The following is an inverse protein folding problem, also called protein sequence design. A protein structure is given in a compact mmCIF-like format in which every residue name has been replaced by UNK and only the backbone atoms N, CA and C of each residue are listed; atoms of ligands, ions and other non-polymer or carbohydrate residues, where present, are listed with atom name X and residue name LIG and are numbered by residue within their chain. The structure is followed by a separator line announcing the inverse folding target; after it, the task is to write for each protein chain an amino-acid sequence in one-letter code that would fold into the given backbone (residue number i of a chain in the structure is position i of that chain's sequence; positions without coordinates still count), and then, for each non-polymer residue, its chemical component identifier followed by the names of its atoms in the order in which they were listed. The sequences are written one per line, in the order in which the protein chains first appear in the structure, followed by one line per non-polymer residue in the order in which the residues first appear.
data_IF_596510825456
#
_entry.id   IF_596510825456
#
_cell.length_a   1.000
_cell.length_b   1.000
_cell.length_c   1.000
_cell.angle_alpha   90.00
_cell.angle_beta   90.00
_cell.angle_gamma   90.00
#
_symmetry.space_group_name_H-M   'P 1'
#
loop_
_entity.id
_entity.type
_entity.pdbx_description
1 polymer ?
#
# COMPACT_ATOMS: atom_id res chain seq x y z
N UNK A 1 1.50 -1.52 -24.59
CA UNK A 1 2.00 -1.24 -23.20
C UNK A 1 2.36 -2.29 -22.31
N UNK A 2 3.35 -2.83 -21.86
CA UNK A 2 3.94 -3.84 -21.46
C UNK A 2 3.73 -3.72 -20.24
N UNK A 3 2.84 -4.09 -19.19
CA UNK A 3 2.28 -4.72 -17.92
C UNK A 3 3.68 -4.24 -16.78
N UNK A 4 4.10 -3.42 -16.52
CA UNK A 4 5.22 -3.66 -15.76
C UNK A 4 5.05 -4.50 -14.55
N UNK A 5 5.85 -5.50 -14.19
CA UNK A 5 6.12 -6.55 -12.95
C UNK A 5 5.65 -5.35 -11.94
N UNK A 6 4.46 -6.15 -10.64
CA UNK A 6 4.07 -5.90 -9.50
C UNK A 6 5.30 -5.53 -8.45
N UNK A 7 5.72 -4.25 -8.33
CA UNK A 7 6.59 -4.05 -7.12
C UNK A 7 6.48 -5.39 -5.93
N UNK A 8 5.95 -5.58 -5.74
CA UNK A 8 5.77 -6.70 -4.70
C UNK A 8 6.19 -7.77 -5.06
N UNK A 9 6.37 -8.26 -6.26
CA UNK A 9 6.58 -9.84 -7.14
C UNK A 9 7.78 -9.06 -8.18
N UNK A 10 8.62 -8.18 -7.94
CA UNK A 10 10.00 -8.39 -8.29
C UNK A 10 10.90 -9.49 -8.03
N UNK A 11 11.36 -10.04 -9.58
CA UNK A 11 12.38 -11.19 -8.95
C UNK A 11 11.79 -12.37 -9.38
N UNK A 12 10.57 -12.56 -9.12
CA UNK A 12 9.86 -13.73 -9.51
C UNK A 12 9.92 -14.15 -10.68
N UNK A 13 10.06 -15.33 -11.55
CA UNK A 13 9.35 -15.91 -12.42
C UNK A 13 8.02 -15.62 -12.86
N UNK A 14 7.67 -15.60 -14.29
CA UNK A 14 6.60 -14.96 -15.14
C UNK A 14 5.36 -16.07 -14.41
N UNK A 15 5.75 -17.28 -14.56
CA UNK A 15 4.82 -18.33 -13.88
C UNK A 15 4.46 -18.05 -12.42
N UNK A 16 5.37 -17.70 -11.90
CA UNK A 16 5.03 -17.59 -10.42
C UNK A 16 3.92 -16.12 -9.79
N UNK A 17 4.18 -15.34 -11.05
CA UNK A 17 3.49 -14.05 -10.99
C UNK A 17 2.23 -14.20 -11.23
N UNK A 18 2.27 -14.87 -12.51
CA UNK A 18 0.79 -15.19 -13.15
C UNK A 18 -0.13 -15.71 -11.93
N UNK A 19 0.45 -16.88 -11.76
CA UNK A 19 -0.11 -17.83 -10.22
C UNK A 19 -0.36 -17.33 -9.23
N UNK A 20 0.49 -16.02 -9.12
CA UNK A 20 -0.24 -15.19 -7.35
C UNK A 20 -1.29 -13.89 -7.75
N UNK A 21 -1.07 -13.90 -8.70
CA UNK A 21 -1.84 -12.94 -9.61
C UNK A 21 -3.58 -13.44 -10.06
N UNK A 22 -3.59 -15.17 -10.42
CA UNK A 22 -4.76 -15.63 -10.35
C UNK A 22 -5.57 -15.95 -9.02
N UNK A 23 -4.71 -15.67 -7.98
CA UNK A 23 -5.71 -15.88 -6.83
C UNK A 23 -6.36 -14.67 -6.68
N UNK A 24 -6.27 -13.70 -7.35
CA UNK A 24 -7.51 -12.48 -7.16
C UNK A 24 -7.87 -12.24 -7.68
N UNK A 25 -8.90 -11.17 -7.97
CA UNK A 25 -10.01 -10.41 -8.73
C UNK A 25 -9.81 -9.29 -9.52
N UNK A 26 -9.93 -8.62 -10.42
CA UNK A 26 -9.38 -7.66 -11.40
C UNK A 26 -10.82 -6.88 -10.77
N UNK A 27 -10.76 -5.63 -10.49
CA UNK A 27 -12.00 -4.34 -9.96
C UNK A 27 -11.58 -3.14 -10.57
N UNK A 28 -12.83 -2.89 -10.86
CA UNK A 28 -12.39 -1.45 -11.37
C UNK A 28 -13.67 -0.97 -10.26
N UNK A 29 -12.95 0.75 -9.88
CA UNK A 29 -13.26 1.53 -8.64
C UNK A 29 -13.52 2.95 -9.40
N UNK A 30 -14.42 4.07 -9.20
CA UNK A 30 -14.86 5.31 -9.69
C UNK A 30 -13.73 6.25 -8.89
N UNK A 31 -13.52 7.29 -9.38
CA UNK A 31 -12.79 8.50 -8.31
C UNK A 31 -13.45 8.53 -7.28
N UNK A 32 -12.71 8.51 -6.20
CA UNK A 32 -13.41 9.05 -4.74
C UNK A 32 -13.77 7.83 -4.22
N UNK A 33 -14.07 6.97 -5.09
CA UNK A 33 -13.93 5.39 -4.16
C UNK A 33 -12.78 5.03 -2.30
N UNK A 34 -13.35 4.60 -1.58
CA UNK A 34 -12.75 4.47 -0.66
C UNK A 34 -12.12 2.68 -1.03
N UNK A 35 -11.21 2.49 -0.66
CA UNK A 35 -10.38 0.97 -1.10
C UNK A 35 -11.09 0.26 0.25
N UNK A 36 -10.33 1.04 1.15
CA UNK A 36 -10.24 0.60 2.74
C UNK A 36 -10.38 1.63 4.01
N UNK A 37 -10.83 1.48 4.77
CA UNK A 37 -10.76 2.51 6.14
C UNK A 37 -9.71 2.20 7.16
N UNK A 38 -8.97 3.37 7.62
CA UNK A 38 -8.06 3.20 8.77
C UNK A 38 -8.64 2.68 9.68
N UNK A 39 -8.03 1.51 10.18
CA UNK A 39 -7.91 0.26 11.62
C UNK A 39 -8.97 -0.65 11.40
N UNK A 40 -9.64 -0.53 9.82
CA UNK A 40 -10.62 -1.93 8.96
C UNK A 40 -9.40 -3.31 9.40
N UNK A 41 -9.65 -4.23 9.47
CA UNK A 41 -9.46 -5.60 8.93
C UNK A 41 -8.91 -5.70 8.09
N UNK A 42 -7.35 -5.79 7.60
CA UNK A 42 -6.54 -6.32 6.40
C UNK A 42 -7.03 -7.44 5.68
N UNK A 43 -7.76 -7.60 5.03
CA UNK A 43 -7.72 -9.26 4.09
C UNK A 43 -7.83 -9.07 3.29
N UNK A 44 -7.41 -7.95 2.63
CA UNK A 44 -6.73 -7.63 1.02
C UNK A 44 -5.45 -6.92 0.92
N UNK A 45 -4.97 -7.67 0.09
CA UNK A 45 -4.11 -6.99 -1.09
C UNK A 45 -4.41 -6.05 -2.46
N UNK A 46 -3.87 -4.85 -2.31
CA UNK A 46 -4.13 -4.92 -3.92
C UNK A 46 -3.06 -4.11 -4.63
N UNK A 47 -3.01 -4.28 -6.16
CA UNK A 47 -2.14 -3.58 -7.22
C UNK A 47 -2.70 -3.26 -8.17
N UNK A 48 -2.07 -2.10 -8.05
CA UNK A 48 -2.65 -1.35 -8.82
C UNK A 48 -2.43 -1.56 -10.25
N UNK A 49 -3.13 -1.66 -11.57
CA UNK A 49 -3.10 -1.76 -12.79
C UNK A 49 -3.30 -0.30 -13.98
N UNK A 50 -3.77 0.50 -13.48
CA UNK A 50 -4.37 1.80 -13.88
C UNK A 50 -4.96 2.72 -12.90
N UNK A 51 -4.39 3.85 -13.26
CA UNK A 51 -5.38 4.71 -12.03
C UNK A 51 -4.13 5.19 -10.98
N UNK A 52 -4.88 5.97 -9.82
CA UNK A 52 -3.81 6.52 -8.78
C UNK A 52 -4.97 5.88 -7.57
N UNK A 53 -3.94 5.74 -6.49
CA UNK A 53 -4.73 5.59 -5.55
C UNK A 53 -4.24 6.40 -4.27
N UNK A 54 -4.83 6.98 -3.49
CA UNK A 54 -3.93 7.99 -2.79
C UNK A 54 -4.31 7.30 -0.91
N UNK A 55 -3.45 7.22 -0.08
CA UNK A 55 -2.92 6.64 1.36
C UNK A 55 -3.26 8.06 2.34
N UNK A 56 -3.88 8.13 3.11
CA UNK A 56 -4.50 9.30 3.82
C UNK A 56 -4.28 8.74 5.49
N UNK A 57 -4.13 9.97 6.18
CA UNK A 57 -4.20 10.07 7.22
C UNK A 57 -5.33 10.56 8.15
N UNK A 58 -6.79 10.64 8.38
CA UNK A 58 -7.80 11.70 9.04
C UNK A 58 -6.95 12.33 10.63
N UNK A 59 -7.16 13.82 10.14
CA UNK A 59 -6.37 14.39 11.38
C UNK A 59 -7.61 15.66 11.31
N UNK A 60 -7.95 16.08 13.02
CA UNK A 60 -8.50 17.27 13.35
C UNK A 60 -7.39 18.32 13.30
N UNK A 61 -7.95 19.39 11.80
CA UNK A 61 -6.72 20.79 11.88
C UNK A 61 -7.92 21.62 12.11
N UNK A 62 -7.71 22.62 12.84
CA UNK A 62 -8.13 23.80 13.18
C UNK A 62 -10.08 23.50 13.18
N UNK A 63 -10.63 22.32 13.64
CA UNK A 63 -11.50 21.94 14.56
C UNK A 63 -12.47 21.19 13.18
N UNK A 64 -11.68 20.68 11.88
CA UNK A 64 -12.12 20.25 11.18
C UNK A 64 -11.84 19.11 10.74
N UNK A 65 -11.96 18.13 10.08
CA UNK A 65 -11.86 16.55 9.96
C UNK A 65 -11.13 16.75 8.41
N UNK A 66 -9.95 16.69 8.10
CA UNK A 66 -9.17 16.62 7.41
C UNK A 66 -8.38 15.56 6.91
N UNK A 67 -7.94 14.75 5.77
CA UNK A 67 -6.93 13.87 5.16
C UNK A 67 -6.29 14.63 5.25
N UNK A 68 -5.10 14.12 5.65
CA UNK A 68 -3.98 14.29 5.08
C UNK A 68 -3.02 13.70 4.20
N UNK A 69 -2.14 13.68 3.12
CA UNK A 69 -1.90 12.68 2.61
C UNK A 69 -0.57 12.62 3.29
N UNK A 70 -0.48 10.97 2.97
CA UNK A 70 0.54 9.75 3.95
C UNK A 70 1.17 10.09 1.78
N UNK A 71 0.97 9.09 1.18
CA UNK A 71 1.50 8.80 0.02
C UNK A 71 0.32 8.60 -1.28
N UNK A 72 0.79 9.01 -2.75
CA UNK A 72 -0.29 8.47 -3.71
C UNK A 72 0.60 7.04 -4.22
N UNK A 73 -0.08 5.92 -5.00
CA UNK A 73 0.45 4.77 -5.28
C UNK A 73 -0.07 5.02 -6.64
N UNK A 74 1.24 4.00 -7.90
CA UNK A 74 0.75 4.54 -9.40
C UNK A 74 0.33 2.83 -9.51
N UNK A 75 0.33 2.72 -10.86
CA UNK A 75 0.54 1.36 -11.71
C UNK A 75 1.65 0.82 -11.52
N UNK A 76 1.83 -0.88 -11.15
CA UNK A 76 2.49 -1.38 -10.70
C UNK A 76 2.77 -1.38 -8.96
N UNK A 77 2.34 0.02 -8.33
CA UNK A 77 2.09 -0.45 -6.75
C UNK A 77 1.57 -0.74 -6.63
N UNK A 78 1.80 -1.52 -4.80
CA UNK A 78 1.01 -1.83 -4.11
C UNK A 78 0.32 -1.09 -3.24
N UNK A 79 -0.76 -1.32 -2.55
CA UNK A 79 -1.64 -1.01 -1.39
C UNK A 79 -2.22 -1.75 -0.06
N UNK A 80 -2.50 -1.89 0.58
CA UNK A 80 -3.09 -2.63 1.35
C UNK A 80 -1.72 -3.86 2.41
N UNK A 81 -0.83 -3.67 2.12
CA UNK A 81 0.51 -4.32 2.48
C UNK A 81 0.21 -4.57 4.15
N UNK A 82 -0.50 -4.24 4.80
CA UNK A 82 -1.31 -4.48 6.12
C UNK A 82 -1.74 -5.88 6.05
N UNK A 83 -2.27 -6.62 5.19
CA UNK A 83 -2.58 -7.69 4.84
C UNK A 83 -1.62 -8.84 4.82
N UNK A 84 -0.41 -8.86 5.18
CA UNK A 84 0.69 -9.66 5.06
C UNK A 84 1.60 -9.66 6.23
N UNK A 85 0.72 -8.12 7.24
CA UNK A 85 1.80 -8.21 8.66
C UNK A 85 0.53 -8.10 9.49
N UNK A 86 0.80 -8.93 10.97
CA UNK A 86 0.21 -8.73 12.21
C UNK A 86 0.71 -7.10 12.70
N UNK A 87 -0.82 -6.57 12.82
CA UNK A 87 -1.90 -7.40 13.02
C UNK A 87 -3.02 -7.21 12.46
N UNK A 88 -2.57 -6.85 11.02
CA UNK A 88 -3.84 -7.10 9.89
C UNK A 88 -4.68 -6.02 10.24
N UNK A 89 -4.22 -5.27 10.41
CA UNK A 89 -5.31 -3.74 10.66
C UNK A 89 -4.67 -2.76 9.34
N UNK A 90 -5.71 -2.19 8.76
CA UNK A 90 -4.78 -1.09 7.76
C UNK A 90 -4.53 0.34 8.67
N UNK A 91 -3.14 0.84 8.25
CA UNK A 91 -2.98 1.70 9.62
C UNK A 91 -3.09 3.26 8.68
N UNK A 92 -3.79 3.41 7.47
CA UNK A 92 -4.30 4.56 6.39
C UNK A 92 -5.58 4.09 6.07
N UNK A 93 -6.18 5.22 5.76
CA UNK A 93 -7.65 5.23 4.51
C UNK A 93 -6.94 4.98 2.97
N UNK A 94 -7.61 4.45 2.45
CA UNK A 94 -7.31 4.13 0.39
C UNK A 94 -8.42 4.80 0.04
N UNK A 95 -8.08 5.56 -0.76
CA UNK A 95 -9.24 6.66 -1.67
C UNK A 95 -8.30 6.39 -3.49
N UNK A 96 -9.18 6.27 -4.20
CA UNK A 96 -8.99 6.73 -5.61
C UNK A 96 -9.17 7.72 -6.08
N UNK A 97 -7.97 8.51 -6.57
CA UNK A 97 -8.02 9.92 -7.20
C UNK A 97 -8.71 10.21 -8.31
N UNK A 98 -8.77 8.95 -9.04
CA UNK A 98 -8.84 9.24 -10.39
C UNK A 98 -9.87 6.98 -10.54
N UNK A 99 -9.90 7.25 -11.71
CA UNK A 99 -11.01 5.85 -11.71
C UNK A 99 -10.03 5.01 -12.03
N UNK A 100 -9.79 3.97 -11.27
CA UNK A 100 -8.38 3.28 -11.18
C UNK A 100 -8.82 1.82 -11.25
N UNK A 101 -7.95 0.75 -12.00
CA UNK A 101 -7.97 -0.77 -12.27
C UNK A 101 -7.10 -1.53 -11.17
N UNK A 102 -7.43 -2.13 -10.56
CA UNK A 102 -6.99 -3.08 -9.63
C UNK A 102 -7.08 -4.54 -9.55
N UNK A 103 -6.16 -5.43 -8.95
CA UNK A 103 -6.11 -6.78 -8.70
C UNK A 103 -6.17 -6.89 -7.24
N UNK A 104 -7.23 -7.09 -6.57
CA UNK A 104 -7.38 -7.45 -5.22
C UNK A 104 -7.21 -8.70 -4.94
N UNK A 105 -6.00 -9.16 -3.90
CA UNK A 105 -5.43 -10.32 -3.85
C UNK A 105 -6.08 -10.85 -2.17
N UNK A 106 -6.54 -11.62 -2.02
CA UNK A 106 -6.84 -11.91 -0.19
C UNK A 106 -6.23 -12.31 0.32
N UNK A 107 -6.25 -12.25 1.42
CA UNK A 107 -4.80 -12.23 2.14
C UNK A 107 -4.77 -13.58 2.77
N UNK A 108 -5.92 -14.68 3.02
CA UNK A 108 -5.47 -16.20 2.94
C UNK A 108 -5.01 -17.09 1.67
N UNK A 109 -5.41 -16.32 0.12
CA UNK A 109 -4.70 -16.91 -0.58
C UNK A 109 -3.34 -16.75 -1.26
N UNK A 110 -3.40 -15.37 -0.42
CA UNK A 110 -1.63 -14.69 -0.92
C UNK A 110 -0.71 -15.62 0.48
N UNK A 111 -1.25 -15.72 1.50
CA UNK A 111 -0.55 -16.59 1.94
C UNK A 111 -0.52 -17.75 1.93
N UNK A 112 -1.21 -18.80 1.51
CA UNK A 112 -1.58 -20.16 1.00
C UNK A 112 -0.38 -20.13 -0.02
N UNK A 113 -0.45 -19.13 -1.21
CA UNK A 113 0.63 -19.19 -2.35
C UNK A 113 2.07 -19.06 -2.06
N UNK A 114 2.16 -18.64 -0.80
CA UNK A 114 3.29 -17.42 -0.21
C UNK A 114 3.93 -19.14 0.45
N UNK A 115 3.01 -19.69 1.31
CA UNK A 115 3.53 -20.87 2.19
C UNK A 115 3.89 -22.25 1.15
N UNK A 116 3.17 -21.46 0.21
CA UNK A 116 3.55 -23.20 -0.81
C UNK A 116 4.80 -23.27 -1.58
N UNK A 117 5.40 -21.83 -1.21
CA UNK A 117 6.47 -21.19 -2.48
C UNK A 117 7.53 -20.55 -1.77
N UNK A 118 8.36 -21.08 -0.97
CA UNK A 118 8.89 -20.69 -0.10
C UNK A 118 10.17 -19.49 -0.62
N UNK A 119 10.65 -20.12 -1.66
CA UNK A 119 11.38 -19.22 -2.36
C UNK A 119 10.68 -17.94 -2.84
N UNK A 120 9.64 -18.02 -3.69
CA UNK A 120 9.26 -17.25 -3.97
C UNK A 120 8.33 -16.14 -2.50
N UNK A 121 7.91 -16.77 -1.68
CA UNK A 121 7.62 -16.13 -0.40
C UNK A 121 8.80 -15.31 0.39
N UNK A 122 10.10 -15.83 0.46
CA UNK A 122 11.11 -14.67 0.62
C UNK A 122 11.37 -13.86 -0.26
N UNK A 123 11.26 -13.99 -1.47
CA UNK A 123 11.67 -12.71 -2.16
C UNK A 123 10.42 -11.79 -2.31
N UNK A 124 9.08 -12.23 -2.03
CA UNK A 124 8.14 -11.33 -1.63
C UNK A 124 8.38 -10.30 -0.39
N UNK A 125 8.82 -11.61 0.30
CA UNK A 125 8.93 -10.21 1.95
C UNK A 125 10.32 -9.56 2.15
N UNK A 126 10.96 -9.91 1.17
CA UNK A 126 12.53 -8.99 0.92
C UNK A 126 12.05 -7.39 -0.12
N UNK A 127 11.02 -7.70 -1.11
CA UNK A 127 10.20 -6.94 -1.78
C UNK A 127 8.99 -5.51 -0.47
N UNK A 128 8.88 -6.23 -0.02
CA UNK A 128 7.71 -5.71 1.13
C UNK A 128 8.52 -5.40 2.13
N UNK A 129 9.91 -5.67 2.92
CA UNK A 129 10.77 -4.95 3.95
C UNK A 129 11.56 -3.90 2.72
N UNK A 130 11.09 -3.49 2.01
CA UNK A 130 11.93 -2.73 1.04
C UNK A 130 10.60 -1.32 0.92
N UNK A 131 9.43 -1.75 0.63
CA UNK A 131 8.23 -1.02 0.69
C UNK A 131 8.26 -0.20 1.91
N UNK A 132 8.13 -1.19 2.74
CA UNK A 132 7.89 -0.37 4.34
C UNK A 132 9.26 0.56 4.61
N UNK A 133 10.62 0.26 4.41
CA UNK A 133 11.79 0.51 5.17
C UNK A 133 12.26 2.03 3.98
N UNK A 134 11.43 2.08 2.47
CA UNK A 134 11.26 3.45 2.26
C UNK A 134 9.93 4.33 2.55
N UNK A 135 9.21 4.10 3.35
CA UNK A 135 8.01 4.52 3.67
C UNK A 135 8.72 5.09 5.36
N UNK A 136 9.59 4.16 6.06
CA UNK A 136 9.75 4.96 7.25
C UNK A 136 10.39 5.76 7.03
N UNK A 137 11.50 5.87 6.22
CA UNK A 137 12.44 6.80 5.87
C UNK A 137 11.94 8.24 4.97
N UNK A 138 10.82 8.08 4.37
CA UNK A 138 9.62 9.22 4.31
C UNK A 138 8.75 9.48 5.60
N UNK A 139 8.50 9.15 6.47
CA UNK A 139 8.21 9.55 7.76
C UNK A 139 9.34 10.16 8.72
N UNK A 140 10.37 9.72 8.74
CA UNK A 140 11.50 10.12 9.47
C UNK A 140 11.97 11.48 9.01
N UNK A 141 11.80 11.24 7.79
CA UNK A 141 12.59 12.35 7.10
C UNK A 141 11.21 13.81 7.20
N UNK A 142 9.93 13.86 7.71
CA UNK A 142 8.97 14.36 7.78
C UNK A 142 8.57 14.95 8.82
N UNK A 143 8.85 13.59 9.79
CA UNK A 143 9.23 13.78 11.10
C UNK A 143 10.14 15.19 11.90
N UNK A 144 11.64 14.96 11.17
CA UNK A 144 12.93 15.68 11.25
C UNK A 144 12.63 17.60 11.49
N UNK A 145 11.92 17.09 9.77
CA UNK A 145 11.56 18.93 9.77
C UNK A 145 10.74 19.10 10.50
N UNK A 146 9.23 18.91 11.19
CA UNK A 146 8.46 19.05 11.50
C UNK A 146 8.96 19.17 13.01
N UNK A 147 10.10 18.83 13.65
CA UNK A 147 10.77 19.18 14.72
C UNK A 147 11.56 20.09 14.65
N UNK A 148 12.72 20.08 13.44
CA UNK A 148 13.32 21.43 13.54
C UNK A 148 12.25 22.97 13.41
N UNK A 149 11.31 22.52 12.65
CA UNK A 149 10.59 24.17 12.69
C UNK A 149 10.10 24.01 14.05
N UNK A 150 9.13 23.14 15.18
CA UNK A 150 8.74 23.62 16.52
C UNK A 150 10.32 24.05 16.95
N UNK A 151 11.35 23.44 17.03
CA UNK A 151 12.50 23.63 17.96
C UNK A 151 13.04 25.39 17.39
N UNK A 152 12.47 25.53 16.13
CA UNK A 152 13.10 27.61 15.45
C UNK A 152 12.30 28.38 16.38
N UNK A 153 11.11 27.64 16.39
CA UNK A 153 9.43 28.39 16.63
C UNK A 153 9.91 28.55 18.29
N UNK A 154 10.57 27.86 19.15
CA UNK A 154 10.29 27.68 20.70
C UNK A 154 11.82 28.55 20.97
N UNK A 155 12.83 29.06 19.82
CA UNK A 155 13.26 29.83 20.48
C UNK A 155 13.75 30.82 19.60
N UNK A 156 12.61 31.40 18.84
CA UNK A 156 12.61 33.04 18.43
C UNK A 156 11.49 33.57 19.68
#
# INVERSE_FOLDING_TARGET
MTRGQPELFRGLAQEEIDQALATGKRITVAKGAQLFALGSDADHLYIIERGVVRLTLPMQIRGRDEDVMVEERTPGQTVGWSALIPPYRFTLKATASMEAELIVLPREALRSFLEARPAAGHTVMLNLAAVIGQRLQLFQAMWLREMQRMVEQRCA
#
